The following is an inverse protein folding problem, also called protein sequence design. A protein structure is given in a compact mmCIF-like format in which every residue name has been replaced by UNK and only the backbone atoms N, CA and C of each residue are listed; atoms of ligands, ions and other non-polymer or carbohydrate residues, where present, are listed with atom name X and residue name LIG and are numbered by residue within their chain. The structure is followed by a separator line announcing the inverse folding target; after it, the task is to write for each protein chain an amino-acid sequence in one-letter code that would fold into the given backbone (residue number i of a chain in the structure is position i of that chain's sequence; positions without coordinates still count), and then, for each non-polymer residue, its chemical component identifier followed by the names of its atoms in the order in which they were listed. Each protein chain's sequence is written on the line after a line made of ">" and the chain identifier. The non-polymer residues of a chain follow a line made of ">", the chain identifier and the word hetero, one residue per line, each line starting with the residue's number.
data_IF_057263739498
#
_entry.id   IF_057263739498
#
_cell.length_a   1.000
_cell.length_b   1.000
_cell.length_c   1.000
_cell.angle_alpha   90.00
_cell.angle_beta   90.00
_cell.angle_gamma   90.00
#
_symmetry.space_group_name_H-M   'P 1'
#
loop_
_entity.id
_entity.type
_entity.pdbx_description
1 polymer ?
#
# COMPACT_ATOMS: atom_id res chain seq x y z
N UNK A 1 -3.16 15.11 -6.35
CA UNK A 1 -2.30 13.61 -6.69
C UNK A 1 -1.65 13.43 -5.80
N UNK A 2 -1.35 12.26 -5.05
CA UNK A 2 -0.36 12.00 -3.92
C UNK A 2 0.01 10.58 -3.99
N UNK A 3 1.42 9.99 -4.67
CA UNK A 3 2.28 9.07 -3.95
C UNK A 3 2.77 9.62 -3.18
N UNK A 4 2.46 8.41 -1.82
CA UNK A 4 2.82 8.49 -0.53
C UNK A 4 4.65 8.64 -0.52
N UNK A 5 4.90 9.44 0.76
CA UNK A 5 6.43 8.55 0.55
C UNK A 5 6.76 7.59 1.23
N UNK A 6 7.97 7.37 0.56
CA UNK A 6 8.43 5.70 1.48
C UNK A 6 8.68 6.42 2.51
N UNK A 7 8.30 5.59 3.22
CA UNK A 7 8.48 5.30 4.82
C UNK A 7 9.68 4.31 5.38
N UNK A 8 9.67 2.99 4.78
CA UNK A 8 10.40 2.70 4.90
C UNK A 8 9.90 1.34 6.23
N UNK A 9 9.06 0.93 6.23
CA UNK A 9 8.49 0.06 6.96
C UNK A 9 8.84 -1.00 6.69
N UNK A 10 9.50 -1.23 8.57
CA UNK A 10 9.52 -3.13 8.86
C UNK A 10 8.88 -4.23 8.03
N UNK A 11 9.40 -4.59 7.63
CA UNK A 11 9.12 -5.78 6.57
C UNK A 11 7.89 -7.16 7.94
N UNK A 12 6.72 -7.52 7.57
CA UNK A 12 6.41 -8.49 8.14
C UNK A 12 7.31 -9.81 7.57
N UNK A 13 6.53 -10.90 8.02
CA UNK A 13 6.94 -12.67 7.72
C UNK A 13 6.38 -12.64 6.51
N UNK A 14 7.39 -13.10 5.66
CA UNK A 14 6.86 -13.20 3.94
C UNK A 14 5.67 -14.22 3.87
N UNK A 15 5.60 -15.28 4.86
CA UNK A 15 4.58 -16.60 4.64
C UNK A 15 3.44 -16.15 5.38
N UNK A 16 3.50 -15.15 5.55
CA UNK A 16 1.82 -14.39 6.87
C UNK A 16 0.86 -14.31 5.79
N UNK A 17 -0.17 -15.18 6.09
CA UNK A 17 -1.49 -14.62 5.95
C UNK A 17 -1.98 -13.08 5.44
N UNK A 18 -2.37 -12.72 4.80
CA UNK A 18 -2.76 -11.32 4.44
C UNK A 18 -3.82 -11.03 3.53
N UNK A 19 -5.21 -10.61 4.67
CA UNK A 19 -6.42 -10.34 3.91
C UNK A 19 -6.65 -8.69 3.80
N UNK A 20 -6.77 -8.14 2.68
CA UNK A 20 -6.68 -6.51 2.39
C UNK A 20 -7.99 -5.70 3.28
N UNK A 21 -8.96 -6.70 3.32
CA UNK A 21 -10.59 -6.44 4.65
C UNK A 21 -9.88 -5.87 5.57
N UNK A 22 -9.10 -7.35 6.19
CA UNK A 22 -9.48 -7.50 7.44
C UNK A 22 -7.82 -6.61 8.01
N UNK A 23 -6.98 -6.44 7.42
CA UNK A 23 -5.82 -5.54 7.16
C UNK A 23 -6.50 -4.10 6.94
N UNK A 24 -7.23 -3.65 6.53
CA UNK A 24 -7.72 -2.45 6.36
C UNK A 24 -8.87 -1.85 7.90
N UNK A 25 -9.32 -2.45 8.48
CA UNK A 25 -10.16 -2.96 9.67
C UNK A 25 -8.94 -2.78 10.91
N UNK A 26 -8.11 -3.21 10.77
CA UNK A 26 -6.42 -2.75 11.82
C UNK A 26 -5.60 -1.87 11.55
N UNK A 27 -5.62 -1.36 10.33
CA UNK A 27 -5.07 0.12 10.15
C UNK A 27 -5.88 1.12 10.83
N UNK A 28 -6.94 1.02 10.88
CA UNK A 28 -7.97 1.99 10.83
C UNK A 28 -7.95 2.31 12.40
N UNK A 29 -8.09 1.25 13.02
CA UNK A 29 -7.93 1.00 14.51
C UNK A 29 -6.94 1.27 15.14
N UNK A 30 -5.71 1.39 14.27
CA UNK A 30 -4.22 2.16 14.83
C UNK A 30 -4.21 3.18 14.45
N UNK A 31 -4.35 3.39 13.05
CA UNK A 31 -4.29 4.84 13.00
C UNK A 31 -5.72 5.88 13.76
N UNK A 32 -6.39 5.57 14.14
CA UNK A 32 -7.06 6.27 14.87
C UNK A 32 -8.07 7.47 13.84
N UNK A 33 -7.74 6.13 12.62
CA UNK A 33 -9.14 6.53 11.43
C UNK A 33 -10.72 6.33 11.15
N UNK A 34 -11.16 5.62 12.40
CA UNK A 34 -12.67 5.36 12.23
C UNK A 34 -13.51 5.73 11.22
N UNK A 35 -13.77 7.12 11.74
CA UNK A 35 -14.89 8.02 11.09
C UNK A 35 -14.09 8.34 9.69
N UNK A 36 -12.90 9.11 9.53
CA UNK A 36 -12.25 9.66 8.25
C UNK A 36 -10.53 8.67 8.45
N UNK A 37 -10.26 8.82 7.10
CA UNK A 37 -8.75 8.56 6.65
C UNK A 37 -8.14 9.72 7.41
N UNK A 38 -6.94 9.16 7.92
CA UNK A 38 -5.72 10.41 8.67
C UNK A 38 -4.69 10.18 7.89
N UNK A 39 -3.92 11.40 8.50
CA UNK A 39 -2.24 10.99 8.22
C UNK A 39 -1.64 9.54 8.45
N UNK A 40 -2.05 8.93 9.41
CA UNK A 40 -1.17 7.51 9.66
C UNK A 40 -2.25 6.77 9.12
N UNK A 41 -3.57 6.63 8.44
CA UNK A 41 -3.62 5.43 7.67
C UNK A 41 -3.14 6.10 6.47
N UNK A 42 -2.91 7.06 5.85
CA UNK A 42 -2.22 6.76 4.79
C UNK A 42 -0.74 6.32 4.42
N UNK A 43 -0.56 6.03 5.37
CA UNK A 43 1.14 5.05 5.74
C UNK A 43 1.43 3.80 5.19
N UNK A 44 -0.32 3.06 5.45
CA UNK A 44 -0.33 1.94 4.31
C UNK A 44 -1.02 1.79 3.40
N UNK A 45 -1.30 3.02 2.53
CA UNK A 45 -1.06 3.16 0.92
C UNK A 45 0.18 3.68 0.09
N UNK A 46 0.01 3.01 -1.01
CA UNK A 46 0.68 4.13 -1.80
C UNK A 46 0.60 4.76 -2.52
N UNK A 47 -0.78 5.24 -2.56
CA UNK A 47 -1.47 6.61 -3.60
C UNK A 47 -2.63 6.98 -2.71
N UNK A 48 -3.21 8.11 -2.63
CA UNK A 48 -4.33 8.13 -2.39
C UNK A 48 -4.47 9.67 -2.94
N UNK A 49 -5.98 10.11 -3.63
CA UNK A 49 -6.53 11.14 -4.19
C UNK A 49 -6.44 12.06 -3.34
N UNK A 50 -5.67 13.51 -3.80
CA UNK A 50 -5.54 14.47 -2.85
C UNK A 50 -6.60 15.28 -2.72
N UNK A 51 -7.55 15.17 -3.92
CA UNK A 51 -9.13 15.72 -3.76
C UNK A 51 -9.87 15.36 -2.89
N UNK A 52 -9.72 14.24 -2.39
CA UNK A 52 -10.61 13.14 -1.42
C UNK A 52 -10.11 12.70 -0.47
N UNK A 53 -9.51 14.11 0.49
CA UNK A 53 -8.38 12.79 1.48
C UNK A 53 -8.70 12.56 2.56
N UNK A 54 -10.69 12.74 2.40
CA UNK A 54 -11.28 12.21 3.46
C UNK A 54 -12.10 10.95 3.56
N UNK A 55 -12.71 10.17 2.32
CA UNK A 55 -12.86 9.21 1.50
C UNK A 55 -11.81 8.10 1.74
N UNK A 56 -12.28 6.58 2.43
CA UNK A 56 -11.38 5.71 2.18
C UNK A 56 -11.16 5.26 1.01
N UNK A 57 -12.38 5.41 0.04
CA UNK A 57 -12.14 4.54 -1.41
C UNK A 57 -10.99 5.37 -2.13
N UNK A 58 -10.30 6.77 -1.84
CA UNK A 58 -9.55 7.67 -2.17
C UNK A 58 -7.99 6.90 -2.11
N UNK A 59 -8.51 6.08 -1.28
CA UNK A 59 -6.59 5.26 -0.62
C UNK A 59 -6.20 4.15 -2.05
N UNK A 60 -5.27 4.07 -2.53
CA UNK A 60 -5.19 3.17 -3.54
C UNK A 60 -3.61 1.92 -2.78
N UNK A 61 -3.50 0.51 -3.12
CA UNK A 61 -2.66 -0.15 -2.90
C UNK A 61 -2.21 -0.31 -1.42
N UNK A 62 -3.42 -0.76 -1.08
CA UNK A 62 -2.67 -1.22 0.46
C UNK A 62 -1.43 -2.28 0.37
N UNK A 63 -0.48 -1.73 1.11
CA UNK A 63 0.56 -2.82 1.15
C UNK A 63 1.04 -3.25 2.94
N UNK A 64 0.35 -2.48 3.64
CA UNK A 64 0.79 -2.44 5.07
C UNK A 64 -0.61 -3.39 5.56
N UNK A 65 -0.07 -3.82 7.00
CA UNK A 65 -0.64 -4.39 8.08
C UNK A 65 -0.34 -4.17 9.31
N UNK A 66 -1.46 -4.15 10.70
CA UNK A 66 -0.88 -3.94 11.89
C UNK A 66 -0.32 -5.51 12.35
N UNK A 67 1.10 -5.44 12.83
CA UNK A 67 1.57 -6.87 12.94
C UNK A 67 2.16 -6.30 14.50
N UNK A 68 2.01 -6.88 15.42
CA UNK A 68 2.47 -6.85 16.87
C UNK A 68 2.56 -5.26 17.49
N UNK A 69 0.98 -5.00 17.04
CA UNK A 69 0.95 -2.90 17.00
C UNK A 69 1.89 -2.14 16.66
N UNK A 70 2.44 -2.93 15.25
CA UNK A 70 3.47 -1.90 14.49
C UNK A 70 3.09 -2.17 13.44
N UNK A 71 2.86 -0.99 12.44
CA UNK A 71 2.35 -0.97 11.13
C UNK A 71 3.56 -1.48 10.03
N UNK A 72 3.70 -2.54 9.50
CA UNK A 72 4.45 -3.18 8.74
C UNK A 72 4.07 -3.48 7.31
N UNK A 73 5.23 -3.06 6.47
CA UNK A 73 5.10 -3.78 4.77
C UNK A 73 4.35 -5.21 5.09
N UNK A 74 3.60 -5.57 4.42
CA UNK A 74 3.56 -7.22 3.95
C UNK A 74 3.36 -7.54 2.66
N UNK A 75 4.89 -8.34 2.79
CA UNK A 75 4.98 -9.31 1.23
C UNK A 75 4.19 -9.47 0.39
N UNK A 76 3.18 -10.25 0.47
CA UNK A 76 1.97 -10.49 0.07
C UNK A 76 1.21 -9.30 -0.60
N UNK A 77 1.21 -8.31 0.49
CA UNK A 77 0.14 -7.16 -0.14
C UNK A 77 0.95 -6.15 -1.15
N UNK A 78 1.99 -6.24 -0.79
CA UNK A 78 2.95 -5.65 -1.66
C UNK A 78 3.25 -6.39 -3.45
N UNK A 79 3.27 -7.88 -3.35
CA UNK A 79 2.93 -8.31 -4.07
C UNK A 79 1.65 -8.35 -5.20
N UNK A 80 0.49 -7.86 -4.07
CA UNK A 80 -0.71 -7.74 -4.58
C UNK A 80 -0.77 -6.38 -5.44
N UNK A 81 -0.47 -5.27 -4.69
CA UNK A 81 -0.30 -4.08 -5.52
C UNK A 81 0.45 -4.11 -6.26
N UNK A 82 1.72 -5.10 -6.70
CA UNK A 82 2.50 -4.66 -8.17
C UNK A 82 1.42 -5.63 -8.98
N UNK A 83 1.11 -6.45 -9.13
CA UNK A 83 0.26 -7.53 -9.92
C UNK A 83 -1.10 -6.16 -10.11
N UNK A 84 -1.77 -5.33 -9.60
CA UNK A 84 -2.70 -4.40 -9.78
C UNK A 84 -2.02 -3.75 -10.56
N UNK A 85 -0.98 -2.69 -10.36
CA UNK A 85 -0.11 -2.55 -11.14
C UNK A 85 -0.55 -2.52 -12.47
N UNK A 86 0.42 -4.24 -12.41
CA UNK A 86 0.39 -4.54 -13.91
C UNK A 86 -0.96 -5.16 -14.46
N UNK A 87 -1.71 -4.71 -13.92
CA UNK A 87 -3.39 -4.86 -15.09
C UNK A 87 -4.07 -6.14 -14.48
N UNK A 88 -3.67 -6.76 -13.00
CA UNK A 88 -4.64 -7.66 -12.37
C UNK A 88 -5.72 -6.60 -11.85
N UNK A 89 -7.02 -7.53 -11.64
CA UNK A 89 -8.29 -7.02 -11.38
C UNK A 89 -9.10 -5.79 -12.15
N UNK A 90 -8.44 -5.32 -13.52
CA UNK A 90 -8.76 -4.48 -14.15
C UNK A 90 -7.49 -3.06 -13.86
N UNK A 91 -6.53 -3.15 -13.59
CA UNK A 91 -5.71 -1.96 -13.03
C UNK A 91 -5.98 -1.32 -12.33
N UNK A 92 -5.23 -0.25 -11.63
CA UNK A 92 -5.47 0.54 -10.32
C UNK A 92 -5.92 2.05 -11.40
N UNK A 93 -6.66 2.03 -10.90
CA UNK A 93 -7.32 3.46 -10.78
C UNK A 93 -6.76 4.68 -10.36
N UNK A 94 -5.62 5.42 -11.51
CA UNK A 94 -4.92 6.65 -10.99
C UNK A 94 -4.49 7.45 -12.10
N UNK A 95 -3.77 8.38 -12.20
CA UNK A 95 -3.55 9.16 -12.98
C UNK A 95 -2.14 8.53 -13.85
N UNK A 96 -2.03 8.55 -14.94
CA UNK A 96 -0.93 7.92 -15.89
C UNK A 96 0.20 8.59 -15.63
N UNK A 97 0.73 9.59 -14.91
CA UNK A 97 1.37 10.50 -14.43
C UNK A 97 1.98 9.70 -12.95
N UNK A 98 1.20 9.11 -12.50
CA UNK A 98 1.49 8.71 -11.06
C UNK A 98 2.15 7.53 -11.25
N UNK A 99 2.05 6.19 -12.04
CA UNK A 99 2.14 5.18 -12.18
C UNK A 99 3.67 4.71 -12.17
N UNK A 100 4.75 5.44 -12.89
CA UNK A 100 6.05 5.28 -12.83
C UNK A 100 6.16 6.28 -11.16
N UNK A 101 5.88 6.59 -10.54
CA UNK A 101 6.39 6.85 -9.36
C UNK A 101 6.07 5.91 -8.13
N UNK A 102 4.52 5.33 -8.46
CA UNK A 102 4.11 4.48 -7.63
C UNK A 102 5.04 2.93 -7.79
N UNK A 103 5.13 2.86 -9.36
CA UNK A 103 6.42 1.57 -9.62
C UNK A 103 7.72 2.11 -8.80
N UNK A 104 8.19 2.92 -8.60
CA UNK A 104 9.75 3.49 -7.89
C UNK A 104 9.07 3.39 -6.43
N UNK A 105 8.27 3.87 -5.92
CA UNK A 105 8.04 2.51 -4.58
C UNK A 105 7.63 2.34 -4.05
N UNK A 106 7.00 0.92 -4.79
CA UNK A 106 6.95 -0.53 -4.61
C UNK A 106 8.18 -0.85 -5.09
N UNK A 107 9.24 -0.82 -5.84
CA UNK A 107 10.46 -1.30 -6.48
C UNK A 107 11.30 -1.53 -4.91
N UNK A 108 11.48 -0.38 -4.21
CA UNK A 108 12.30 -0.34 -2.73
C UNK A 108 11.43 -1.30 -2.21
N UNK A 109 10.43 -1.51 -1.76
CA UNK A 109 9.71 -2.73 -1.10
C UNK A 109 10.53 -4.43 -1.72
N UNK A 110 10.14 -4.14 -3.25
CA UNK A 110 10.68 -5.16 -3.88
C UNK A 110 12.16 -5.62 -3.57
N UNK A 111 13.08 -4.46 -3.67
CA UNK A 111 14.66 -5.11 -3.06
C UNK A 111 14.18 -5.35 -1.65
N UNK A 112 13.59 -4.44 -0.88
CA UNK A 112 13.88 -5.08 0.66
C UNK A 112 13.38 -6.24 0.56
N UNK A 113 12.39 -7.12 -0.03
CA UNK A 113 12.53 -8.33 0.05
C UNK A 113 12.96 -9.12 -0.33
N UNK A 114 14.37 -8.46 -1.08
CA UNK A 114 15.21 -9.03 -2.14
C UNK A 114 14.72 -9.95 -2.90
N UNK A 115 13.36 -9.17 -3.84
CA UNK A 115 12.53 -9.71 -4.95
C UNK A 115 12.68 -8.61 -6.15
N UNK A 116 11.93 -9.48 -7.62
CA UNK A 116 12.59 -8.27 -8.42
C UNK A 116 10.83 -7.89 -8.90
N UNK A 117 10.46 -6.63 -8.86
CA UNK A 117 9.14 -6.29 -9.30
C UNK A 117 8.44 -6.75 -10.84
N UNK A 118 7.50 -7.22 -10.85
CA UNK A 118 6.91 -7.80 -12.26
C UNK A 118 7.11 -7.20 -13.11
N UNK A 119 7.07 -5.56 -13.48
CA UNK A 119 7.79 -4.44 -14.42
C UNK A 119 9.06 -4.64 -14.45
N UNK A 120 10.09 -5.14 -14.08
CA UNK A 120 11.68 -5.82 -14.37
C UNK A 120 11.89 -6.99 -14.78
N UNK A 121 10.66 -7.69 -15.25
CA UNK A 121 11.34 -9.03 -15.12
C UNK A 121 11.27 -9.26 -17.17
#
# INVERSE_FOLDING_TARGET
>A
MTVTRFQDLPLADRDRHWDADEADKRVRAWAGAEEEPNAKYREAHIWYDGDSPDEFGSYKLPFADVVDGELKAVPRAVMAAGAVVQGARGGVDVPKEDVDRIKAHLAKYYAKMDDTPPWDR
#
